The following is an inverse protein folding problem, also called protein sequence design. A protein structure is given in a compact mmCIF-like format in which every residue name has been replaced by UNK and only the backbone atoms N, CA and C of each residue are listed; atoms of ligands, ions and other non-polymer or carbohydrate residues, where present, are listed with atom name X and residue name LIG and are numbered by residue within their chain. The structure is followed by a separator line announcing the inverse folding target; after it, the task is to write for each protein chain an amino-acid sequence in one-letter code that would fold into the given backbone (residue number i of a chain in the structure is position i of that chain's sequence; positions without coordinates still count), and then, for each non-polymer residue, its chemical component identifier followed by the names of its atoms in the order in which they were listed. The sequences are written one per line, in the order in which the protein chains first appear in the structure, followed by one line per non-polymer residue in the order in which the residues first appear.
data_IF_536038601827
#
_entry.id   IF_536038601827
#
_cell.length_a   1.000
_cell.length_b   1.000
_cell.length_c   1.000
_cell.angle_alpha   90.00
_cell.angle_beta   90.00
_cell.angle_gamma   90.00
#
_symmetry.space_group_name_H-M   'P 1'
#
loop_
_entity.id
_entity.type
_entity.pdbx_description
1 polymer ?
#
# COMPACT_ATOMS: atom_id res chain seq x y z
N UNK A 1 8.02 -22.73 -33.05
CA UNK A 1 8.39 -20.95 -33.07
C UNK A 1 7.47 -19.98 -33.02
N UNK A 2 6.13 -19.87 -33.47
CA UNK A 2 4.77 -19.25 -33.39
C UNK A 2 4.60 -19.08 -32.00
N UNK A 3 4.78 -19.08 -30.77
CA UNK A 3 4.14 -18.73 -29.94
C UNK A 3 4.77 -17.10 -29.36
N UNK A 4 6.24 -17.56 -29.74
CA UNK A 4 7.26 -16.36 -29.08
C UNK A 4 5.80 -14.60 -30.03
N UNK A 5 5.50 -14.82 -30.83
CA UNK A 5 5.00 -13.37 -31.63
C UNK A 5 3.58 -13.18 -30.57
N UNK A 6 2.80 -14.32 -30.20
CA UNK A 6 1.43 -14.30 -29.57
C UNK A 6 1.75 -13.78 -28.55
N UNK A 7 2.85 -14.81 -27.13
CA UNK A 7 3.07 -13.83 -26.50
C UNK A 7 3.49 -12.84 -26.31
N UNK A 8 4.20 -12.33 -27.14
CA UNK A 8 4.74 -10.70 -27.05
C UNK A 8 3.66 -10.14 -26.64
N UNK A 9 2.32 -10.19 -28.20
CA UNK A 9 1.74 -9.27 -28.05
C UNK A 9 0.43 -9.44 -27.19
N UNK A 10 0.21 -10.39 -26.61
CA UNK A 10 -0.27 -10.73 -24.91
C UNK A 10 0.42 -9.66 -23.76
N UNK A 11 1.47 -9.77 -23.79
CA UNK A 11 2.13 -9.18 -22.63
C UNK A 11 2.59 -7.82 -22.95
N UNK A 12 2.26 -6.96 -24.28
CA UNK A 12 2.25 -6.12 -24.48
C UNK A 12 1.22 -4.84 -24.21
N UNK A 13 -0.09 -6.03 -24.63
CA UNK A 13 -1.61 -5.69 -24.32
C UNK A 13 -1.48 -5.44 -22.86
N UNK A 14 -0.99 -6.45 -22.00
CA UNK A 14 -0.65 -5.83 -20.59
C UNK A 14 -0.45 -5.10 -19.88
N UNK A 15 0.61 -4.68 -20.77
CA UNK A 15 1.96 -3.52 -20.22
C UNK A 15 1.18 -2.56 -20.40
N UNK A 16 0.42 -2.20 -21.95
CA UNK A 16 -0.49 -0.94 -21.78
C UNK A 16 -1.56 -0.71 -21.08
N UNK A 17 -2.12 -1.61 -20.86
CA UNK A 17 -3.20 -1.46 -19.84
C UNK A 17 -2.55 -1.25 -18.10
N UNK A 18 -1.56 -1.46 -17.98
CA UNK A 18 -1.21 -1.11 -16.58
C UNK A 18 -0.12 0.47 -16.75
N UNK A 19 0.21 0.72 -17.81
CA UNK A 19 0.84 2.07 -18.37
C UNK A 19 -0.22 3.02 -18.25
N UNK A 20 -1.48 2.67 -18.79
CA UNK A 20 -2.66 3.83 -18.80
C UNK A 20 -3.37 4.24 -17.44
N UNK A 21 -3.01 2.87 -16.29
CA UNK A 21 -3.55 2.99 -15.27
C UNK A 21 -2.58 3.95 -14.47
N UNK A 22 -0.96 3.27 -14.75
CA UNK A 22 -0.29 4.43 -13.99
C UNK A 22 -0.09 5.56 -14.38
N UNK A 23 -0.16 6.05 -15.27
CA UNK A 23 -0.09 7.01 -15.97
C UNK A 23 -1.65 8.29 -15.20
N UNK A 24 -2.72 7.90 -15.41
CA UNK A 24 -3.85 8.41 -14.71
C UNK A 24 -3.72 8.27 -13.08
N UNK A 25 -2.83 7.20 -12.02
CA UNK A 25 -2.49 7.35 -10.64
C UNK A 25 -1.74 8.40 -10.40
N UNK A 26 -0.47 8.34 -11.59
CA UNK A 26 0.41 9.45 -11.27
C UNK A 26 -0.19 10.68 -11.98
N UNK A 27 -1.16 11.03 -12.53
CA UNK A 27 -1.57 12.07 -13.03
C UNK A 27 -2.59 12.64 -11.77
N UNK A 28 -3.67 12.33 -11.35
CA UNK A 28 -4.17 12.18 -10.51
C UNK A 28 -3.51 12.86 -8.63
N UNK A 29 -1.95 11.99 -8.98
CA UNK A 29 -1.37 12.34 -7.64
C UNK A 29 -0.30 13.63 -7.74
N UNK A 30 -0.03 14.04 -8.84
CA UNK A 30 0.58 14.83 -9.09
C UNK A 30 -0.22 16.17 -9.18
N UNK A 31 -1.52 16.05 -9.63
CA UNK A 31 -2.57 17.32 -9.79
C UNK A 31 -2.54 17.28 -8.32
N UNK A 32 -3.08 16.34 -7.40
CA UNK A 32 -3.63 16.71 -5.75
C UNK A 32 -1.81 17.45 -5.32
N UNK A 33 -1.34 16.84 -5.97
CA UNK A 33 0.17 17.57 -5.07
C UNK A 33 0.49 19.24 -5.52
N UNK A 34 -0.18 19.69 -7.06
CA UNK A 34 -0.75 20.96 -7.24
C UNK A 34 -1.19 21.40 -7.04
N UNK A 35 -2.12 21.27 -6.30
CA UNK A 35 -3.25 21.60 -5.11
C UNK A 35 -2.93 22.11 -4.05
N UNK A 36 -2.22 21.02 -3.41
CA UNK A 36 -1.82 21.41 -2.08
C UNK A 36 -0.77 22.56 -1.67
N UNK A 37 -0.05 22.56 -2.77
CA UNK A 37 0.95 23.33 -3.22
C UNK A 37 0.49 24.71 -3.10
N UNK A 38 -0.32 24.59 -4.42
CA UNK A 38 -1.30 26.42 -4.80
C UNK A 38 -1.91 26.81 -3.13
N UNK A 39 -2.28 26.02 -2.75
CA UNK A 39 -3.33 26.80 -1.17
C UNK A 39 -2.39 26.56 0.14
N UNK A 40 -0.63 25.78 -0.18
CA UNK A 40 -0.15 26.79 0.86
C UNK A 40 0.67 27.59 0.71
N UNK A 41 1.06 28.06 -1.08
CA UNK A 41 2.20 29.54 -1.41
C UNK A 41 0.67 30.30 -1.10
N UNK A 42 -0.87 30.10 -1.16
CA UNK A 42 -1.37 31.39 -1.58
C UNK A 42 -2.02 31.78 0.23
N UNK A 43 -2.05 30.92 0.85
CA UNK A 43 -2.31 30.73 2.68
C UNK A 43 -0.91 31.99 3.14
N UNK A 44 0.10 31.15 2.48
CA UNK A 44 1.37 31.87 3.23
C UNK A 44 1.49 32.96 2.83
N UNK A 45 1.01 33.82 1.09
CA UNK A 45 0.95 35.20 0.98
C UNK A 45 -0.03 35.76 1.53
N UNK A 46 -1.11 35.15 1.55
CA UNK A 46 -2.31 35.91 2.39
C UNK A 46 -1.96 36.15 3.73
N UNK A 47 -1.42 35.05 4.76
CA UNK A 47 -0.72 35.41 5.88
C UNK A 47 -0.05 36.33 5.79
N UNK A 48 0.97 36.60 4.97
CA UNK A 48 2.49 37.39 5.59
C UNK A 48 1.93 38.80 4.82
N UNK A 49 0.89 39.25 4.30
CA UNK A 49 0.18 40.46 3.74
C UNK A 49 -0.66 40.93 5.00
N UNK A 50 -1.45 39.81 5.50
CA UNK A 50 -2.32 40.28 6.37
C UNK A 50 -1.78 40.77 7.85
N UNK A 51 0.03 39.71 8.00
CA UNK A 51 0.58 40.31 9.01
C UNK A 51 1.37 41.39 8.97
N UNK A 52 1.56 41.54 7.65
CA UNK A 52 2.35 42.95 7.41
C UNK A 52 1.34 44.45 7.47
N UNK A 53 0.25 44.45 6.96
CA UNK A 53 -0.99 45.00 7.15
C UNK A 53 -1.33 45.13 8.71
N UNK A 54 -1.35 44.36 9.42
CA UNK A 54 -0.71 44.59 10.73
C UNK A 54 -0.20 45.30 11.56
N UNK A 55 1.30 45.08 11.14
CA UNK A 55 2.29 45.99 11.88
C UNK A 55 2.60 47.04 11.07
N UNK A 56 1.76 47.15 10.21
CA UNK A 56 1.84 48.90 9.43
C UNK A 56 0.57 49.60 9.69
N UNK A 57 -0.78 49.28 10.51
CA UNK A 57 -1.97 49.74 10.78
C UNK A 57 -2.20 49.67 12.01
N UNK A 58 -1.41 48.65 12.72
CA UNK A 58 -1.82 48.38 14.25
C UNK A 58 -2.77 48.01 14.57
N UNK A 59 -2.75 47.10 15.70
CA UNK A 59 -4.51 46.76 16.01
C UNK A 59 -4.12 47.08 17.21
N UNK A 60 -5.50 47.70 17.84
CA UNK A 60 -6.08 48.18 18.98
C UNK A 60 -5.07 48.79 19.61
N UNK A 61 -3.96 49.46 19.31
CA UNK A 61 -3.04 50.40 20.06
C UNK A 61 -1.43 49.26 20.44
N UNK A 62 -1.74 47.96 20.22
CA UNK A 62 -0.54 47.33 20.00
C UNK A 62 0.22 47.62 18.98
N UNK A 63 1.52 47.90 19.68
CA UNK A 63 2.78 48.29 18.33
C UNK A 63 3.54 46.73 18.03
N UNK A 64 2.77 45.99 17.58
CA UNK A 64 3.53 44.95 16.64
C UNK A 64 4.80 45.31 15.68
N UNK A 65 5.83 44.45 16.07
CA UNK A 65 6.71 44.51 15.52
C UNK A 65 7.27 43.57 14.69
N UNK A 66 8.67 43.70 13.45
CA UNK A 66 8.59 43.09 12.90
C UNK A 66 9.12 41.65 13.35
N UNK A 67 9.50 41.40 14.27
CA UNK A 67 9.68 40.50 15.30
C UNK A 67 8.71 39.12 15.51
N UNK A 68 7.11 40.07 15.84
CA UNK A 68 5.70 39.43 15.60
C UNK A 68 5.26 38.88 14.68
N UNK A 69 5.41 39.49 13.20
CA UNK A 69 5.35 38.69 12.11
C UNK A 69 6.55 37.85 11.38
N UNK A 70 7.54 37.48 12.30
CA UNK A 70 8.39 36.04 11.80
C UNK A 70 7.86 35.08 12.82
N UNK A 71 7.57 35.63 14.18
CA UNK A 71 6.52 34.42 14.95
C UNK A 71 5.38 33.63 14.41
N UNK A 72 4.65 34.48 13.84
CA UNK A 72 3.23 34.18 13.18
C UNK A 72 3.91 33.02 12.11
N UNK A 73 4.60 33.66 11.25
CA UNK A 73 4.97 32.97 9.94
C UNK A 73 5.26 31.53 10.29
N UNK A 74 6.61 31.57 11.44
CA UNK A 74 6.89 30.63 12.05
C UNK A 74 5.30 29.19 12.42
N UNK A 75 4.65 29.81 13.33
CA UNK A 75 4.28 29.33 14.11
C UNK A 75 3.28 28.65 13.14
N UNK A 76 3.20 29.45 11.89
CA UNK A 76 2.03 28.56 10.81
C UNK A 76 2.68 27.53 10.30
N UNK A 77 3.90 27.48 9.68
CA UNK A 77 4.69 26.81 9.51
C UNK A 77 4.56 25.59 10.23
N UNK A 78 4.83 25.89 11.42
CA UNK A 78 4.89 24.79 12.11
C UNK A 78 3.82 24.13 12.67
N UNK A 79 2.86 24.57 12.05
CA UNK A 79 1.06 24.02 12.31
C UNK A 79 0.89 23.42 10.96
N UNK A 80 1.35 23.77 9.94
CA UNK A 80 0.80 23.39 8.25
C UNK A 80 1.65 21.57 8.07
N UNK A 81 3.34 21.99 9.09
CA UNK A 81 3.69 20.95 8.62
C UNK A 81 2.63 19.25 9.01
N UNK A 82 2.39 19.07 9.80
CA UNK A 82 1.66 18.00 10.71
C UNK A 82 0.31 17.95 9.88
N UNK A 83 0.06 18.90 9.68
CA UNK A 83 -1.65 18.95 8.84
C UNK A 83 -1.07 18.53 7.53
N UNK A 84 -0.14 18.73 6.86
CA UNK A 84 -0.16 18.28 5.27
C UNK A 84 0.44 16.70 5.45
N UNK A 85 1.23 16.15 7.16
CA UNK A 85 1.23 14.67 6.95
C UNK A 85 -0.24 13.67 7.30
N UNK A 86 -1.02 14.23 8.12
CA UNK A 86 -2.18 13.91 8.18
C UNK A 86 -2.94 12.99 7.15
N UNK A 87 -3.28 13.58 5.39
CA UNK A 87 -3.52 13.16 4.47
C UNK A 87 -3.05 11.73 4.27
N UNK A 88 -1.60 11.60 4.32
CA UNK A 88 -0.99 10.60 4.27
C UNK A 88 -1.22 9.64 5.58
N UNK A 89 -0.95 10.12 6.26
CA UNK A 89 -1.00 9.27 7.50
C UNK A 89 -2.83 8.47 7.41
N UNK A 90 -3.74 9.23 7.37
CA UNK A 90 -5.39 8.40 6.65
C UNK A 90 -5.08 7.20 6.20
N UNK A 91 -4.53 7.67 4.35
CA UNK A 91 -4.40 6.15 3.91
C UNK A 91 -3.63 5.72 4.33
N UNK A 92 -2.42 5.56 4.76
CA UNK A 92 -1.70 4.36 5.79
C UNK A 92 -2.64 3.83 6.44
N UNK A 93 -3.11 4.38 7.61
CA UNK A 93 -4.12 3.67 8.47
C UNK A 93 -4.98 2.65 7.65
N UNK A 94 -5.95 3.14 6.84
CA UNK A 94 -6.83 2.72 6.01
C UNK A 94 -6.02 1.88 4.96
N UNK A 95 -4.75 1.63 4.67
CA UNK A 95 -4.06 0.49 4.23
C UNK A 95 -4.10 -0.54 5.29
N UNK A 96 -3.39 -0.33 6.20
CA UNK A 96 -3.22 -0.91 7.34
C UNK A 96 -4.35 -1.88 7.63
N UNK A 97 -5.71 -1.44 7.69
CA UNK A 97 -6.55 -2.32 7.74
C UNK A 97 -6.51 -3.45 6.87
N UNK A 98 -6.67 -2.98 5.81
CA UNK A 98 -6.23 -3.81 4.71
C UNK A 98 -5.49 -5.33 4.37
N UNK A 99 -4.23 -4.60 4.65
CA UNK A 99 -2.87 -5.67 5.05
C UNK A 99 -3.73 -6.60 6.24
N UNK A 100 -4.16 -5.92 7.08
CA UNK A 100 -4.23 -6.55 8.61
C UNK A 100 -5.70 -7.74 8.21
N UNK A 101 -6.62 -7.38 7.24
CA UNK A 101 -7.50 -8.51 6.80
C UNK A 101 -6.90 -9.47 5.98
N UNK A 102 -6.25 -9.27 5.22
CA UNK A 102 -5.59 -10.19 3.84
C UNK A 102 -4.36 -11.50 4.98
N UNK A 103 -3.85 -10.89 6.20
CA UNK A 103 -3.04 -11.45 7.04
C UNK A 103 -4.09 -12.78 8.05
N UNK A 104 -5.22 -11.73 8.23
CA UNK A 104 -6.16 -12.83 9.00
C UNK A 104 -7.12 -14.09 8.01
N UNK A 105 -7.19 -13.32 7.05
CA UNK A 105 -7.48 -14.43 5.98
C UNK A 105 -6.28 -15.73 5.79
N UNK A 106 -5.25 -15.49 5.65
CA UNK A 106 -3.97 -16.56 5.40
C UNK A 106 -3.73 -17.07 6.42
N UNK A 107 -3.97 -16.58 7.64
CA UNK A 107 -4.00 -17.34 8.94
C UNK A 107 -5.20 -18.31 9.19
N UNK A 108 -6.44 -18.14 9.21
CA UNK A 108 -7.89 -18.50 9.06
C UNK A 108 -7.27 -19.88 7.64
N UNK A 109 -6.94 -19.95 7.24
CA UNK A 109 -6.58 -20.47 5.84
C UNK A 109 -6.39 -22.05 6.22
N UNK A 110 -7.05 -22.76 6.34
CA UNK A 110 -7.08 -24.36 6.51
C UNK A 110 -5.67 -24.73 5.98
N UNK A 111 -5.29 -25.74 6.88
CA UNK A 111 -3.46 -26.60 6.62
C UNK A 111 -4.68 -27.54 5.56
N UNK A 112 -3.85 -28.22 4.36
CA UNK A 112 -3.91 -28.95 3.68
C UNK A 112 -4.02 -30.41 3.71
N UNK A 113 -2.71 -30.88 4.69
CA UNK A 113 -2.31 -31.84 5.12
C UNK A 113 -1.99 -31.14 6.85
N UNK A 114 -2.86 -32.13 7.72
CA UNK A 114 -3.07 -32.58 9.15
C UNK A 114 -2.55 -33.36 9.64
N UNK A 115 -1.45 -33.12 10.63
CA UNK A 115 -1.20 -34.79 11.56
C UNK A 115 -2.41 -35.47 12.25
N UNK A 116 -2.38 -36.08 12.45
CA UNK A 116 -3.49 -37.37 13.32
C UNK A 116 -2.75 -36.74 14.74
N UNK A 117 -4.26 -36.74 15.42
CA UNK A 117 -3.90 -36.33 17.16
C UNK A 117 -3.02 -37.89 17.51
N UNK A 118 -1.85 -37.45 17.72
CA UNK A 118 -1.20 -38.50 18.75
C UNK A 118 0.21 -39.05 17.20
N UNK A 119 0.12 -38.01 16.10
CA UNK A 119 0.89 -38.97 15.53
C UNK A 119 2.39 -38.79 15.96
N UNK A 120 3.43 -40.22 15.81
CA UNK A 120 4.33 -40.53 16.32
C UNK A 120 5.62 -39.99 15.56
N UNK A 121 6.43 -39.88 16.00
CA UNK A 121 7.42 -39.43 15.86
C UNK A 121 7.94 -41.20 14.40
N UNK A 122 8.68 -40.87 13.06
CA UNK A 122 8.85 -41.56 12.24
C UNK A 122 10.25 -42.32 12.30
N UNK A 123 10.10 -43.50 13.61
CA UNK A 123 11.81 -44.40 13.39
C UNK A 123 11.95 -45.14 12.47
N UNK A 124 12.65 -45.03 12.21
CA UNK A 124 13.06 -45.90 10.82
C UNK A 124 13.89 -47.04 11.37
N UNK A 125 13.53 -48.01 11.20
CA UNK A 125 14.85 -49.14 11.20
C UNK A 125 14.90 -50.23 10.42
N UNK A 126 14.49 -49.55 9.28
CA UNK A 126 14.69 -50.24 8.07
C UNK A 126 14.48 -49.40 6.83
N UNK A 127 14.95 -49.77 5.63
CA UNK A 127 14.58 -48.75 4.52
C UNK A 127 13.84 -49.30 3.21
N UNK A 128 12.89 -50.24 3.90
CA UNK A 128 11.78 -50.54 3.04
C UNK A 128 10.71 -49.71 2.62
N UNK A 129 10.48 -49.40 1.45
CA UNK A 129 9.37 -49.03 1.07
C UNK A 129 7.95 -49.23 -0.02
N UNK A 130 6.73 -49.29 0.50
CA UNK A 130 6.10 -49.99 0.02
C UNK A 130 4.83 -49.00 -0.36
N UNK A 131 4.36 -49.12 -1.78
CA UNK A 131 3.89 -48.51 -2.45
C UNK A 131 2.04 -49.51 -2.03
N UNK A 132 1.23 -48.50 -1.36
CA UNK A 132 -0.31 -49.68 -1.61
C UNK A 132 -1.07 -49.16 -1.80
N UNK A 133 -1.82 -49.57 -3.17
CA UNK A 133 -3.02 -48.80 -3.92
C UNK A 133 -3.00 -47.19 -3.74
N UNK A 134 -2.10 -46.59 -4.06
CA UNK A 134 -2.11 -45.36 -3.85
C UNK A 134 -2.49 -44.61 -5.19
N UNK A 135 -3.78 -43.47 -4.86
CA UNK A 135 -4.14 -42.92 -6.06
C UNK A 135 -4.26 -41.52 -5.48
N UNK A 136 -3.38 -40.27 -6.29
CA UNK A 136 -3.19 -39.09 -6.20
C UNK A 136 -4.21 -38.10 -7.52
N UNK A 137 -4.25 -36.87 -6.98
CA UNK A 137 -4.55 -36.13 -8.00
C UNK A 137 -4.50 -34.49 -7.22
N UNK A 138 -4.16 -33.33 -7.66
CA UNK A 138 -4.01 -32.26 -8.05
C UNK A 138 -5.02 -31.36 -7.71
N UNK A 139 -6.32 -31.91 -8.76
CA UNK A 139 -7.55 -31.35 -9.16
C UNK A 139 -8.32 -32.65 -9.21
N UNK A 140 -9.76 -31.95 -8.35
CA UNK A 140 -10.56 -33.32 -8.45
C UNK A 140 -11.13 -33.91 -9.88
N UNK A 141 -10.61 -33.23 -11.21
CA UNK A 141 -11.13 -33.75 -12.03
C UNK A 141 -9.91 -34.34 -13.29
N UNK A 142 -8.60 -34.83 -12.44
CA UNK A 142 -7.68 -34.79 -12.87
C UNK A 142 -6.76 -35.62 -12.28
N UNK A 143 -7.01 -37.49 -12.89
CA UNK A 143 -6.14 -37.93 -11.54
C UNK A 143 -4.99 -38.64 -12.28
N UNK A 144 -3.89 -38.64 -11.62
CA UNK A 144 -2.57 -38.76 -12.25
C UNK A 144 -2.28 -39.82 -11.77
N UNK A 145 -2.22 -40.62 -10.22
CA UNK A 145 -1.94 -41.87 -10.32
C UNK A 145 -3.23 -42.66 -9.88
N UNK A 146 -2.87 -43.78 -10.46
CA UNK A 146 -4.52 -44.71 -9.91
C UNK A 146 -4.15 -46.52 -9.41
N UNK A 147 -4.53 -46.35 -8.24
CA UNK A 147 -4.29 -47.87 -7.63
C UNK A 147 -2.65 -48.51 -7.83
N UNK A 148 -1.40 -47.52 -7.80
CA UNK A 148 0.16 -47.74 -7.82
C UNK A 148 -0.09 -48.48 -6.91
N UNK A 149 0.70 -49.50 -6.72
CA UNK A 149 1.24 -50.98 -6.32
C UNK A 149 2.84 -51.32 -6.14
N UNK A 150 3.36 -51.44 -5.17
CA UNK A 150 5.37 -51.72 -5.47
C UNK A 150 6.01 -51.81 -4.41
#
# INVERSE_FOLDING_TARGET
YAATEYERNFYQAAILDYQLSEWKFNAVFNLLSLFQNIINTVSMIAGSLLCAWAVVHGIGGLQLNVGDYVLFGTYITQLYGPLNTLGNTYRMIQQAFVDMENMFELLDTEIEVKDVPGAKEMTIKGGEIEFKDVSFNYEANKSILKNVSF
#
